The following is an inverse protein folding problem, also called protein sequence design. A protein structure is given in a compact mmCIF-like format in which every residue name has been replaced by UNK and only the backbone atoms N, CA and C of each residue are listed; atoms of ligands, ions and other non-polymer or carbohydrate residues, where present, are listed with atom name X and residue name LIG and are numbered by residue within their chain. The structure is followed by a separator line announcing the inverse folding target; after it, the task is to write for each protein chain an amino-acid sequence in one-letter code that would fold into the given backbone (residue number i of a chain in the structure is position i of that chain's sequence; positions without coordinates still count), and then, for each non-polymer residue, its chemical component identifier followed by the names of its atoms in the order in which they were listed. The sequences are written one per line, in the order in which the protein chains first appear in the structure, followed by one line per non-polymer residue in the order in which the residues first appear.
data_IF_036705367485
#
_entry.id   IF_036705367485
#
_cell.length_a   1.000
_cell.length_b   1.000
_cell.length_c   1.000
_cell.angle_alpha   90.00
_cell.angle_beta   90.00
_cell.angle_gamma   90.00
#
_symmetry.space_group_name_H-M   'P 1'
#
loop_
_entity.id
_entity.type
_entity.pdbx_description
1 polymer ?
#
# COMPACT_ATOMS: atom_id res chain seq x y z
N UNK A 1 60.37 -52.21 -39.65
CA UNK A 1 60.36 -50.60 -39.52
C UNK A 1 58.59 -50.37 -39.34
N UNK A 2 57.93 -49.50 -38.70
CA UNK A 2 58.67 -49.01 -37.37
C UNK A 2 57.79 -48.36 -36.31
N UNK A 3 56.74 -49.19 -36.10
CA UNK A 3 55.33 -48.76 -35.43
C UNK A 3 56.26 -48.25 -33.76
N UNK A 4 57.43 -48.23 -33.43
CA UNK A 4 57.37 -48.09 -31.92
C UNK A 4 57.67 -46.46 -31.77
N UNK A 5 58.22 -45.68 -32.93
CA UNK A 5 58.13 -44.58 -33.24
C UNK A 5 56.92 -43.30 -33.00
N UNK A 6 55.79 -44.31 -33.84
CA UNK A 6 54.39 -43.21 -33.59
C UNK A 6 53.50 -43.13 -32.54
N UNK A 7 53.90 -44.65 -31.31
CA UNK A 7 53.28 -44.73 -30.15
C UNK A 7 54.06 -43.58 -29.33
N UNK A 8 55.34 -43.40 -29.23
CA UNK A 8 55.76 -42.06 -28.44
C UNK A 8 55.28 -40.92 -28.52
N UNK A 9 54.98 -40.71 -30.19
CA UNK A 9 54.54 -39.36 -30.39
C UNK A 9 53.09 -39.25 -30.21
N UNK A 10 52.44 -40.02 -29.48
CA UNK A 10 50.75 -40.36 -29.54
C UNK A 10 50.41 -40.27 -28.13
N UNK A 11 51.86 -40.52 -27.32
CA UNK A 11 51.30 -40.26 -25.85
C UNK A 11 51.88 -39.37 -25.34
N UNK A 12 52.97 -38.33 -25.96
CA UNK A 12 52.93 -36.97 -25.25
C UNK A 12 51.93 -36.12 -25.92
N UNK A 13 51.26 -35.92 -26.83
CA UNK A 13 50.13 -35.55 -27.25
C UNK A 13 48.85 -35.49 -26.75
N UNK A 14 48.43 -36.49 -26.04
CA UNK A 14 47.79 -36.84 -24.97
C UNK A 14 48.18 -36.42 -23.46
N UNK A 15 49.28 -36.51 -23.32
CA UNK A 15 49.64 -36.15 -21.83
C UNK A 15 49.74 -34.17 -21.68
N UNK A 16 49.77 -34.05 -23.00
CA UNK A 16 49.91 -32.52 -23.69
C UNK A 16 48.36 -31.76 -23.65
N UNK A 17 47.76 -32.68 -23.65
CA UNK A 17 45.99 -32.42 -24.14
C UNK A 17 45.59 -32.61 -22.33
N UNK A 18 46.37 -33.49 -21.70
CA UNK A 18 45.52 -33.63 -20.49
C UNK A 18 45.81 -32.08 -19.63
N UNK A 19 47.13 -32.07 -19.66
CA UNK A 19 46.98 -30.88 -19.05
C UNK A 19 46.53 -29.58 -18.83
N UNK A 20 46.04 -29.16 -20.14
CA UNK A 20 45.73 -27.91 -20.32
C UNK A 20 43.56 -27.62 -20.45
N UNK A 21 43.39 -29.19 -20.40
CA UNK A 21 41.97 -28.79 -19.92
C UNK A 21 41.05 -28.67 -18.57
N UNK A 22 41.92 -28.92 -17.61
CA UNK A 22 42.19 -28.63 -16.39
C UNK A 22 41.92 -27.13 -15.90
N UNK A 23 42.31 -26.67 -16.67
CA UNK A 23 42.44 -25.03 -15.96
C UNK A 23 40.66 -24.35 -16.27
N UNK A 24 40.35 -24.63 -16.66
CA UNK A 24 38.99 -23.65 -17.13
C UNK A 24 37.50 -23.86 -15.79
N UNK A 25 38.04 -25.24 -15.28
CA UNK A 25 37.01 -25.25 -14.35
C UNK A 25 37.13 -24.87 -12.64
N UNK A 26 38.36 -24.93 -12.01
CA UNK A 26 38.92 -24.11 -11.14
C UNK A 26 38.03 -22.52 -10.88
N UNK A 27 38.27 -21.73 -11.96
CA UNK A 27 37.94 -20.37 -11.74
C UNK A 27 36.36 -20.01 -12.02
N UNK A 28 35.63 -21.01 -12.43
CA UNK A 28 34.19 -20.86 -12.03
C UNK A 28 34.01 -21.11 -11.11
N UNK A 29 34.46 -22.60 -10.26
CA UNK A 29 34.27 -22.40 -8.85
C UNK A 29 34.62 -21.44 -7.64
N UNK A 30 35.50 -20.82 -7.96
CA UNK A 30 36.43 -19.59 -7.05
C UNK A 30 35.15 -18.50 -7.20
N UNK A 31 35.14 -18.76 -8.57
CA UNK A 31 34.28 -17.08 -8.64
C UNK A 31 32.56 -17.06 -8.00
N UNK A 32 32.12 -18.50 -7.85
CA UNK A 32 30.92 -18.82 -7.11
C UNK A 32 31.31 -18.65 -5.66
N UNK A 33 32.14 -19.15 -5.05
CA UNK A 33 32.39 -19.36 -3.61
C UNK A 33 33.21 -17.98 -3.05
N UNK A 34 33.76 -17.02 -4.06
CA UNK A 34 33.68 -16.12 -3.45
C UNK A 34 32.70 -14.73 -3.39
N UNK A 35 31.65 -15.16 -4.32
CA UNK A 35 30.58 -14.07 -4.64
C UNK A 35 29.68 -14.69 -3.04
N UNK A 36 29.61 -16.08 -3.25
CA UNK A 36 28.88 -16.48 -1.87
C UNK A 36 29.13 -15.92 -0.59
N UNK A 37 30.55 -16.00 -0.61
CA UNK A 37 31.44 -15.44 1.05
C UNK A 37 30.95 -14.29 1.15
N UNK A 38 31.02 -13.03 -0.07
CA UNK A 38 30.72 -11.70 -0.11
C UNK A 38 29.43 -11.15 0.33
N UNK A 39 28.21 -12.22 -0.38
CA UNK A 39 27.06 -12.29 0.32
C UNK A 39 26.62 -12.78 1.61
N UNK A 40 27.39 -13.62 2.18
CA UNK A 40 26.97 -13.84 3.61
C UNK A 40 27.67 -12.87 4.70
N UNK A 41 29.24 -12.16 4.24
CA UNK A 41 29.54 -11.39 5.28
C UNK A 41 28.87 -9.92 4.90
N UNK A 42 28.02 -9.77 3.61
CA UNK A 42 26.92 -8.60 3.52
C UNK A 42 26.03 -8.36 4.30
N UNK A 43 25.09 -9.86 4.74
CA UNK A 43 23.94 -9.92 5.17
C UNK A 43 24.40 -9.96 6.62
N UNK A 44 25.43 -10.66 7.05
CA UNK A 44 26.28 -10.95 8.51
C UNK A 44 26.60 -8.86 8.73
N UNK A 45 26.80 -8.31 8.03
CA UNK A 45 27.14 -6.69 8.37
C UNK A 45 25.64 -6.02 8.99
N UNK A 46 24.81 -6.53 7.34
CA UNK A 46 23.46 -5.91 8.22
C UNK A 46 22.88 -6.06 9.17
N UNK A 47 22.66 -7.33 9.62
CA UNK A 47 22.05 -8.22 10.97
C UNK A 47 23.43 -7.25 11.83
N UNK A 48 24.58 -7.14 12.03
CA UNK A 48 25.27 -6.62 13.18
C UNK A 48 24.64 -5.51 13.60
N UNK A 49 24.20 -4.38 12.35
CA UNK A 49 24.11 -3.01 12.58
C UNK A 49 22.51 -3.14 12.66
N UNK A 50 21.86 -3.93 12.74
CA UNK A 50 20.52 -4.10 13.30
C UNK A 50 20.38 -4.58 14.79
N UNK A 51 21.30 -5.31 15.19
CA UNK A 51 21.51 -5.57 16.36
C UNK A 51 21.97 -4.12 17.01
N UNK A 52 22.95 -4.23 16.49
CA UNK A 52 23.45 -2.30 17.43
C UNK A 52 22.73 -1.66 17.65
N UNK A 53 22.33 -1.46 16.65
CA UNK A 53 20.76 -0.10 16.87
C UNK A 53 19.69 -0.60 18.02
N UNK A 54 18.92 -1.47 17.77
CA UNK A 54 18.37 -2.70 18.41
C UNK A 54 18.50 -2.16 20.20
N UNK A 55 19.42 -2.43 20.32
CA UNK A 55 20.59 -2.55 21.87
C UNK A 55 20.97 -1.25 22.38
N UNK A 56 21.38 0.14 21.73
CA UNK A 56 22.23 0.81 22.28
C UNK A 56 21.43 2.15 21.56
N UNK A 57 20.13 2.27 20.71
CA UNK A 57 19.48 3.36 20.39
C UNK A 57 18.90 3.82 21.88
N UNK A 58 18.53 5.46 22.02
CA UNK A 58 17.86 6.21 23.22
C UNK A 58 16.68 5.63 23.25
N UNK A 59 15.79 5.18 22.22
CA UNK A 59 14.14 5.36 22.19
C UNK A 59 14.28 3.28 22.35
N UNK A 60 12.95 2.90 22.58
CA UNK A 60 12.71 1.72 22.51
C UNK A 60 12.57 1.17 21.18
N UNK A 61 13.15 1.03 20.25
CA UNK A 61 12.79 0.26 18.90
C UNK A 61 12.81 -1.30 18.82
N UNK A 62 11.30 -1.66 18.19
CA UNK A 62 11.40 -2.75 17.72
C UNK A 62 11.81 -3.30 16.87
N UNK A 63 12.54 -4.57 16.87
CA UNK A 63 13.30 -5.15 15.18
C UNK A 63 12.49 -5.08 14.14
N UNK A 64 11.02 -5.15 14.11
CA UNK A 64 9.86 -5.46 12.87
C UNK A 64 10.33 -3.97 12.14
N UNK A 65 10.21 -2.65 12.86
CA UNK A 65 10.72 -1.26 12.74
C UNK A 65 11.71 -0.86 12.10
N UNK A 66 12.41 -1.53 12.97
CA UNK A 66 14.50 -1.26 12.10
C UNK A 66 14.41 -1.63 11.06
N UNK A 67 14.20 -3.09 10.61
CA UNK A 67 13.61 -3.54 9.57
C UNK A 67 13.30 -3.05 8.37
N UNK A 68 11.64 -2.92 8.88
CA UNK A 68 11.43 -2.10 7.60
C UNK A 68 11.70 -0.65 7.30
N UNK A 69 12.40 0.45 8.28
CA UNK A 69 13.14 1.46 7.75
C UNK A 69 14.22 1.12 7.19
N UNK A 70 14.96 0.01 7.49
CA UNK A 70 16.19 -0.20 6.33
C UNK A 70 15.99 -0.37 5.00
N UNK A 71 14.59 -1.56 4.75
CA UNK A 71 14.24 -2.02 3.29
C UNK A 71 13.92 -0.62 2.82
N UNK A 72 12.81 0.48 3.34
CA UNK A 72 13.33 1.41 3.02
C UNK A 72 13.58 2.60 2.35
N UNK A 73 14.96 2.55 3.36
CA UNK A 73 15.61 3.10 2.62
C UNK A 73 16.57 2.40 1.75
N UNK A 74 17.33 1.20 1.36
CA UNK A 74 17.18 0.36 0.53
C UNK A 74 16.30 0.96 -1.07
N UNK A 75 15.14 0.72 -0.62
CA UNK A 75 14.51 1.38 -1.98
C UNK A 75 14.53 2.86 -2.47
N UNK A 76 14.57 3.70 -1.42
CA UNK A 76 15.14 4.53 -2.08
C UNK A 76 16.25 5.53 -3.14
N UNK A 77 17.19 4.24 -3.13
CA UNK A 77 18.56 4.52 -3.62
C UNK A 77 18.36 3.70 -4.64
N UNK A 78 17.09 3.15 -5.29
CA UNK A 78 17.45 1.98 -6.59
C UNK A 78 17.08 2.85 -7.60
N UNK A 79 15.51 3.47 -7.27
CA UNK A 79 15.20 4.78 -8.26
C UNK A 79 13.94 5.21 -7.70
N UNK A 80 13.23 6.25 -8.25
CA UNK A 80 11.91 7.18 -7.89
C UNK A 80 11.01 5.94 -7.98
N UNK A 81 10.49 4.98 -8.50
CA UNK A 81 9.37 3.92 -8.35
C UNK A 81 9.34 3.09 -7.43
N UNK A 82 10.38 2.98 -7.42
CA UNK A 82 10.73 1.51 -6.59
C UNK A 82 10.65 2.05 -5.14
N UNK A 83 9.86 0.82 -4.42
CA UNK A 83 9.27 1.32 -2.93
C UNK A 83 8.47 -0.05 -2.33
N UNK A 84 8.94 -0.13 -1.17
CA UNK A 84 8.56 -1.66 -0.17
C UNK A 84 7.25 -0.84 0.11
N UNK A 85 6.39 -1.74 0.21
CA UNK A 85 5.09 -1.73 1.04
C UNK A 85 4.78 -2.83 2.21
N UNK A 86 5.21 -1.87 3.09
CA UNK A 86 4.92 -2.08 4.38
C UNK A 86 3.32 -2.77 4.04
N UNK A 87 3.04 -3.52 5.71
CA UNK A 87 1.83 -4.06 5.80
C UNK A 87 0.94 -2.61 5.66
N UNK A 88 1.21 -2.11 6.41
CA UNK A 88 0.27 -0.41 6.55
C UNK A 88 0.33 0.28 5.24
N UNK A 89 1.00 0.02 4.54
CA UNK A 89 0.95 1.06 3.30
C UNK A 89 0.21 -0.11 2.37
N UNK A 90 0.46 -1.67 2.45
CA UNK A 90 -0.45 -2.25 1.25
C UNK A 90 -2.01 -2.44 2.03
N UNK A 91 -2.08 -2.34 3.01
CA UNK A 91 -3.62 -2.33 3.69
C UNK A 91 -3.95 -0.84 3.39
N UNK A 92 -3.41 -0.12 3.28
CA UNK A 92 -3.85 1.59 2.90
C UNK A 92 -4.00 1.49 1.14
N UNK A 93 -2.99 0.66 0.51
CA UNK A 93 -3.28 0.81 -0.93
C UNK A 93 -4.58 0.08 -1.53
N UNK A 94 -4.72 -1.18 -0.63
CA UNK A 94 -6.18 -1.77 -0.89
C UNK A 94 -7.14 -1.11 -0.54
N UNK A 95 -7.23 -0.39 0.66
CA UNK A 95 -8.63 0.56 0.76
C UNK A 95 -8.42 1.87 -0.06
N UNK A 96 -7.72 2.44 -0.64
CA UNK A 96 -7.79 3.14 -1.95
C UNK A 96 -8.13 2.42 -3.46
N UNK A 97 -7.55 1.14 -3.58
CA UNK A 97 -7.95 0.67 -5.14
C UNK A 97 -9.36 0.11 -4.51
N UNK A 98 -9.65 -0.53 -3.45
CA UNK A 98 -11.49 -1.38 -2.78
C UNK A 98 -12.20 -0.31 -3.41
N UNK A 99 -12.32 0.71 -2.91
CA UNK A 99 -13.24 2.12 -2.32
C UNK A 99 -13.53 1.75 -1.31
N UNK A 100 -13.33 1.14 -0.06
CA UNK A 100 -13.83 0.98 0.45
C UNK A 100 -13.09 0.02 1.72
N UNK A 101 -14.11 0.21 3.06
CA UNK A 101 -12.82 -0.47 4.26
C UNK A 101 -14.01 -0.81 4.94
N UNK A 102 -13.69 -1.18 6.25
CA UNK A 102 -14.20 -1.56 7.55
C UNK A 102 -14.33 -1.21 8.48
N UNK A 103 -14.92 -0.09 8.94
CA UNK A 103 -15.18 0.51 10.35
C UNK A 103 -16.05 1.30 10.65
N UNK A 104 -15.84 2.20 11.14
CA UNK A 104 -17.26 3.13 11.89
C UNK A 104 -18.10 4.00 10.74
N UNK A 105 -17.66 4.54 10.29
CA UNK A 105 -18.02 6.01 9.28
C UNK A 105 -17.83 7.12 10.92
N UNK A 106 -16.42 7.49 10.78
CA UNK A 106 -16.43 8.93 11.45
C UNK A 106 -14.79 9.44 11.06
N UNK A 107 -15.14 10.81 11.16
CA UNK A 107 -13.58 11.48 10.94
C UNK A 107 -13.25 12.00 12.50
N UNK A 108 -11.96 11.74 12.80
CA UNK A 108 -11.58 11.75 14.35
C UNK A 108 -10.13 12.72 14.09
N UNK A 109 -9.92 13.62 15.36
CA UNK A 109 -8.67 14.44 15.02
C UNK A 109 -8.43 14.53 16.76
N UNK A 110 -6.93 15.10 16.64
CA UNK A 110 -6.53 15.37 17.85
C UNK A 110 -6.92 17.40 18.19
N UNK A 111 -7.88 17.39 19.08
CA UNK A 111 -7.99 18.92 19.77
C UNK A 111 -8.08 18.54 20.72
N UNK A 112 -7.18 20.05 21.28
CA UNK A 112 -6.66 20.57 22.97
C UNK A 112 -5.98 18.85 23.78
N UNK A 113 -5.41 18.29 22.53
CA UNK A 113 -4.79 16.95 23.25
C UNK A 113 -5.59 15.93 23.31
N UNK A 114 -7.04 16.10 23.28
CA UNK A 114 -7.83 14.90 23.04
C UNK A 114 -8.55 14.49 21.76
N UNK A 115 -8.62 13.08 21.72
CA UNK A 115 -9.51 12.75 20.38
C UNK A 115 -10.80 12.74 20.04
N UNK A 116 -10.49 13.50 19.28
CA UNK A 116 -12.69 14.43 18.97
C UNK A 116 -13.08 13.90 17.78
N UNK A 117 -14.13 13.93 17.80
CA UNK A 117 -14.94 13.87 16.39
C UNK A 117 -15.04 14.82 15.57
N UNK A 118 -14.80 14.95 14.63
CA UNK A 118 -14.90 15.82 14.02
C UNK A 118 -16.09 15.67 13.00
N UNK A 119 -16.69 15.09 12.50
CA UNK A 119 -17.83 14.52 12.52
C UNK A 119 -18.04 12.81 11.99
N UNK A 120 -19.66 12.45 12.24
CA UNK A 120 -19.86 11.42 11.68
C UNK A 120 -20.17 11.52 10.31
N UNK A 121 -19.68 10.28 9.42
CA UNK A 121 -20.54 10.65 7.77
C UNK A 121 -21.56 10.04 8.25
N UNK A 122 -22.45 10.72 7.15
CA UNK A 122 -23.92 10.08 6.80
C UNK A 122 -24.24 8.75 6.36
N UNK A 123 -25.20 8.25 6.82
CA UNK A 123 -26.00 7.02 6.65
C UNK A 123 -24.22 5.69 7.04
N UNK A 124 -23.81 6.09 8.06
CA UNK A 124 -22.41 5.55 8.53
C UNK A 124 -22.88 4.83 9.87
N UNK A 125 -22.79 3.67 10.29
CA UNK A 125 -22.33 2.55 11.45
C UNK A 125 -22.83 4.08 12.92
N UNK A 126 -21.52 4.95 12.52
CA UNK A 126 -21.59 6.05 13.46
C UNK A 126 -22.78 6.52 13.67
N UNK A 127 -23.15 7.45 12.66
CA UNK A 127 -23.77 8.18 12.31
C UNK A 127 -25.40 7.98 13.22
N UNK A 128 -25.39 6.44 12.69
CA UNK A 128 -26.77 5.54 13.06
C UNK A 128 -26.83 5.51 14.67
N UNK A 129 -25.76 5.67 15.33
CA UNK A 129 -25.44 5.45 16.62
C UNK A 129 -25.00 6.90 17.50
N UNK A 130 -25.68 7.90 16.94
CA UNK A 130 -25.92 9.37 17.12
C UNK A 130 -24.52 9.85 18.36
N UNK A 131 -23.51 9.46 17.43
CA UNK A 131 -22.37 10.25 17.53
C UNK A 131 -22.75 11.69 16.88
N UNK A 132 -21.72 12.92 17.40
CA UNK A 132 -21.89 14.01 16.83
C UNK A 132 -20.67 14.74 16.98
N UNK A 133 -20.20 15.85 16.02
CA UNK A 133 -19.37 16.32 16.08
C UNK A 133 -19.26 17.14 17.75
N UNK A 134 -17.64 17.35 17.91
CA UNK A 134 -16.72 17.73 19.19
C UNK A 134 -16.96 16.40 20.28
N UNK A 135 -17.73 15.25 20.12
CA UNK A 135 -17.88 14.41 20.85
C UNK A 135 -15.80 13.93 21.13
N UNK A 136 -15.90 13.69 22.41
CA UNK A 136 -14.50 13.11 22.78
C UNK A 136 -14.43 11.87 23.30
N UNK A 137 -13.74 11.23 22.27
CA UNK A 137 -13.51 9.91 22.93
C UNK A 137 -12.52 9.26 24.09
N UNK A 138 -12.88 8.87 25.35
CA UNK A 138 -12.01 9.00 26.28
C UNK A 138 -11.75 7.53 26.44
N UNK A 139 -12.17 6.70 25.59
CA UNK A 139 -11.80 4.77 25.08
C UNK A 139 -12.44 4.54 24.43
N UNK A 140 -11.23 3.19 23.44
CA UNK A 140 -12.23 2.87 22.32
C UNK A 140 -12.08 1.34 23.13
N UNK A 141 -13.00 0.63 22.95
CA UNK A 141 -13.16 -0.59 24.28
C UNK A 141 -12.60 -0.41 25.55
N UNK A 142 -11.55 -1.18 26.27
CA UNK A 142 -11.11 -1.39 27.57
C UNK A 142 -9.94 -0.19 27.37
N UNK A 143 -9.32 0.48 26.60
CA UNK A 143 -7.99 1.26 25.80
C UNK A 143 -8.67 2.89 26.11
N UNK A 144 -7.75 3.19 26.96
CA UNK A 144 -7.67 4.71 27.16
C UNK A 144 -7.23 5.28 25.81
N UNK A 145 -7.88 6.44 25.68
CA UNK A 145 -7.06 7.24 24.33
C UNK A 145 -6.50 8.61 24.96
N UNK A 146 -5.95 8.44 26.42
CA UNK A 146 -5.30 9.59 26.77
C UNK A 146 -3.63 8.93 26.00
N UNK A 147 -2.86 9.76 25.58
CA UNK A 147 -1.42 9.58 25.04
C UNK A 147 -1.64 8.87 23.62
N UNK A 148 -2.85 8.06 23.26
CA UNK A 148 -2.69 7.21 22.03
C UNK A 148 -3.03 8.53 20.77
N UNK A 149 -1.81 7.79 19.95
CA UNK A 149 -1.64 8.92 18.79
C UNK A 149 -2.91 8.60 17.99
N UNK A 150 -2.99 9.31 16.86
CA UNK A 150 -4.21 9.46 15.81
C UNK A 150 -4.11 8.07 14.93
N UNK A 151 -3.54 7.67 14.89
CA UNK A 151 -3.04 6.54 13.94
C UNK A 151 -3.41 5.17 14.60
N UNK A 152 -3.30 4.95 15.82
CA UNK A 152 -3.15 3.99 16.65
C UNK A 152 -5.03 3.75 16.92
N UNK A 153 -5.28 5.26 17.40
CA UNK A 153 -7.11 5.31 17.44
C UNK A 153 -7.41 4.95 15.81
N UNK A 154 -7.28 5.09 15.03
CA UNK A 154 -7.65 4.94 13.60
C UNK A 154 -7.80 3.49 13.48
N UNK A 155 -6.40 2.43 13.74
CA UNK A 155 -5.87 1.20 14.22
C UNK A 155 -7.46 0.65 14.55
N UNK A 156 -7.52 0.98 15.73
CA UNK A 156 -8.48 0.12 16.68
C UNK A 156 -9.77 0.17 16.44
N UNK A 157 -10.42 1.49 15.70
CA UNK A 157 -11.88 1.52 15.28
C UNK A 157 -11.68 1.24 13.63
N UNK A 158 -10.86 0.60 12.59
CA UNK A 158 -11.04 -0.02 11.76
C UNK A 158 -11.00 -1.40 12.34
N UNK A 159 -11.45 -2.57 11.33
CA UNK A 159 -11.58 -3.76 12.13
C UNK A 159 -12.68 -4.61 10.92
N UNK A 160 -12.95 -5.74 10.87
CA UNK A 160 -14.10 -6.59 10.37
C UNK A 160 -15.38 -6.09 10.37
N UNK A 161 -15.97 -6.01 9.14
CA UNK A 161 -17.38 -5.50 9.63
C UNK A 161 -18.29 -7.03 9.65
N UNK A 162 -19.05 -6.22 10.27
CA UNK A 162 -19.73 -6.95 12.04
C UNK A 162 -19.24 -7.60 13.04
N UNK A 163 -17.67 -6.42 13.30
CA UNK A 163 -17.57 -6.86 14.53
C UNK A 163 -17.78 -5.29 15.27
N UNK A 164 -18.02 -5.71 16.92
CA UNK A 164 -18.70 -4.57 17.43
C UNK A 164 -17.33 -4.07 17.99
N UNK A 165 -17.56 -2.73 18.42
CA UNK A 165 -16.55 -1.71 19.34
C UNK A 165 -17.06 -0.79 20.11
N UNK A 166 -16.98 -0.78 21.79
CA UNK A 166 -17.00 0.21 22.33
C UNK A 166 -16.69 1.66 22.32
N UNK A 167 -17.31 2.94 22.17
CA UNK A 167 -16.52 4.20 22.69
C UNK A 167 -17.76 4.23 24.07
N UNK A 168 -16.38 4.94 24.48
CA UNK A 168 -16.58 5.77 25.66
C UNK A 168 -16.58 6.92 25.62
N UNK A 169 -17.57 8.33 25.50
CA UNK A 169 -17.49 9.27 25.37
C UNK A 169 -18.27 10.65 26.02
N UNK A 170 -17.26 11.89 25.82
CA UNK A 170 -17.87 13.22 26.85
C UNK A 170 -18.40 13.67 25.18
N UNK A 171 -19.59 14.48 25.75
CA UNK A 171 -20.51 15.51 25.44
C UNK A 171 -20.54 16.80 25.90
N UNK A 172 -20.18 17.78 25.50
CA UNK A 172 -20.68 18.98 25.84
C UNK A 172 -22.30 18.98 26.04
N UNK A 173 -22.30 19.35 27.62
CA UNK A 173 -24.13 19.51 27.80
C UNK A 173 -24.52 18.25 28.30
N UNK A 174 -24.02 17.12 28.08
CA UNK A 174 -24.14 15.83 29.01
C UNK A 174 -23.25 15.75 30.38
N UNK A 175 -24.17 15.06 31.82
CA UNK A 175 -23.46 15.41 32.96
C UNK A 175 -22.19 14.49 33.12
N UNK A 176 -22.53 13.37 32.66
CA UNK A 176 -21.26 12.10 32.69
C UNK A 176 -21.12 11.61 31.35
N UNK A 177 -19.79 10.98 31.08
CA UNK A 177 -19.13 9.76 30.19
C UNK A 177 -20.06 9.10 29.95
N UNK A 178 -20.56 8.87 28.69
CA UNK A 178 -21.94 7.33 28.36
C UNK A 178 -21.21 5.96 27.38
N UNK A 179 -21.58 5.44 27.11
CA UNK A 179 -20.93 4.24 26.48
C UNK A 179 -21.82 4.45 25.03
N UNK A 180 -20.78 3.94 23.89
CA UNK A 180 -21.78 3.94 22.45
C UNK A 180 -21.31 2.59 22.30
N UNK A 181 -22.35 1.57 21.91
CA UNK A 181 -21.98 0.52 20.83
C UNK A 181 -21.91 0.93 19.49
N UNK A 182 -21.07 0.05 18.58
CA UNK A 182 -20.77 0.25 17.14
C UNK A 182 -20.62 -0.77 16.53
N UNK A 183 -21.50 -1.89 15.71
CA UNK A 183 -21.01 -2.56 14.74
C UNK A 183 -20.23 -2.17 13.68
N UNK A 184 -19.45 -2.59 13.00
CA UNK A 184 -18.05 -2.27 11.73
C UNK A 184 -19.03 -2.38 10.75
N UNK A 185 -19.03 -1.82 9.89
CA UNK A 185 -20.13 -2.12 8.29
C UNK A 185 -18.57 -2.08 7.69
N UNK A 186 -19.28 -2.14 6.20
CA UNK A 186 -18.23 -1.41 4.83
C UNK A 186 -18.84 -0.05 4.54
N UNK A 187 -17.48 0.78 5.18
CA UNK A 187 -17.59 2.36 4.60
C UNK A 187 -17.04 2.58 3.14
N UNK A 188 -17.73 3.02 2.52
CA UNK A 188 -17.53 3.08 0.70
C UNK A 188 -17.41 4.77 0.97
N UNK A 189 -16.07 4.60 0.44
CA UNK A 189 -15.51 6.27 -0.49
C UNK A 189 -15.84 5.94 -1.72
N UNK A 190 -16.16 7.42 -2.31
CA UNK A 190 -16.57 8.06 -3.20
C UNK A 190 -15.77 8.64 -3.89
N UNK A 191 -15.21 8.30 -5.03
CA UNK A 191 -14.35 8.72 -6.04
C UNK A 191 -14.62 8.89 -7.48
N UNK A 192 -15.62 8.91 -7.86
CA UNK A 192 -16.72 9.64 -8.63
C UNK A 192 -17.87 10.26 -8.31
N UNK A 193 -17.48 11.89 -8.47
CA UNK A 193 -18.65 12.58 -8.00
C UNK A 193 -19.35 13.44 -9.23
N UNK A 194 -20.40 13.59 -9.71
CA UNK A 194 -21.05 13.94 -10.72
C UNK A 194 -22.04 15.54 -10.61
N UNK A 195 -21.93 16.70 -10.87
CA UNK A 195 -22.66 17.57 -10.88
C UNK A 195 -23.05 18.07 -12.58
N UNK A 196 -24.74 18.61 -12.87
CA UNK A 196 -24.80 19.84 -14.06
C UNK A 196 -24.41 20.92 -13.79
N UNK A 197 -23.19 21.78 -14.92
CA UNK A 197 -23.29 23.39 -15.14
C UNK A 197 -24.06 23.29 -16.18
N UNK A 198 -24.60 24.96 -16.06
CA UNK A 198 -25.38 25.69 -16.93
C UNK A 198 -26.47 24.58 -17.09
N UNK A 199 -27.04 23.60 -16.75
CA UNK A 199 -28.05 22.48 -17.09
C UNK A 199 -27.78 21.86 -18.24
N UNK A 200 -27.02 22.03 -19.12
CA UNK A 200 -26.28 21.92 -20.69
C UNK A 200 -24.99 20.46 -20.50
N UNK A 201 -23.71 21.08 -19.58
CA UNK A 201 -22.87 20.27 -19.08
C UNK A 201 -22.87 19.53 -18.05
N UNK A 202 -22.06 17.85 -18.32
CA UNK A 202 -22.18 17.23 -17.43
C UNK A 202 -20.89 17.30 -16.94
N UNK A 203 -20.05 17.52 -15.75
CA UNK A 203 -19.29 17.50 -14.69
C UNK A 203 -19.30 16.10 -14.20
N UNK A 204 -17.93 15.65 -14.33
CA UNK A 204 -17.40 14.20 -13.67
C UNK A 204 -16.04 14.35 -12.85
N UNK A 205 -15.83 14.72 -11.56
CA UNK A 205 -14.87 14.52 -11.08
C UNK A 205 -14.21 12.90 -10.70
N UNK A 206 -13.09 12.78 -10.95
CA UNK A 206 -12.56 11.16 -10.40
C UNK A 206 -11.45 11.83 -9.52
N UNK A 207 -11.70 11.42 -8.17
CA UNK A 207 -10.51 11.33 -7.09
C UNK A 207 -9.74 10.63 -6.81
N UNK A 208 -9.90 9.54 -7.30
CA UNK A 208 -8.83 8.23 -7.73
C UNK A 208 -9.73 7.26 -8.19
N UNK A 209 -8.51 6.30 -8.96
CA UNK A 209 -9.14 5.30 -9.47
C UNK A 209 -9.34 3.93 -8.50
N UNK A 210 -10.34 4.04 -8.04
CA UNK A 210 -11.20 2.56 -7.41
C UNK A 210 -11.90 1.59 -8.36
N UNK A 211 -12.10 0.72 -8.00
CA UNK A 211 -12.31 -1.30 -8.57
C UNK A 211 -14.47 -0.26 -9.32
N UNK A 212 -14.86 0.81 -8.81
CA UNK A 212 -16.29 1.31 -9.22
C UNK A 212 -16.39 2.64 -10.21
N UNK A 213 -14.86 2.94 -10.26
CA UNK A 213 -14.92 4.20 -11.39
C UNK A 213 -15.60 3.82 -12.50
N UNK A 214 -15.58 2.82 -13.47
CA UNK A 214 -16.30 2.76 -14.77
C UNK A 214 -17.73 2.47 -14.82
N UNK A 215 -17.94 1.74 -13.60
CA UNK A 215 -19.50 1.45 -13.48
C UNK A 215 -20.45 2.88 -12.96
N UNK A 216 -19.87 3.43 -12.21
CA UNK A 216 -20.16 4.86 -11.87
C UNK A 216 -20.56 5.97 -12.95
N UNK A 217 -18.93 6.17 -13.62
CA UNK A 217 -19.01 7.24 -14.65
C UNK A 217 -20.03 6.86 -15.94
N UNK A 218 -20.39 5.23 -16.26
CA UNK A 218 -21.59 5.02 -17.59
C UNK A 218 -22.72 5.52 -16.55
N UNK A 219 -23.30 5.34 -15.56
CA UNK A 219 -24.08 5.37 -14.59
C UNK A 219 -24.42 6.61 -14.92
N UNK A 220 -23.53 7.91 -14.71
CA UNK A 220 -23.98 9.61 -14.69
C UNK A 220 -24.04 9.47 -16.00
N UNK A 221 -23.42 9.05 -17.13
CA UNK A 221 -23.70 9.24 -18.84
C UNK A 221 -24.93 8.48 -19.34
N UNK A 222 -25.42 7.63 -18.29
CA UNK A 222 -26.54 6.88 -18.95
C UNK A 222 -28.21 8.01 -18.36
N UNK A 223 -28.09 8.43 -16.82
CA UNK A 223 -29.16 8.87 -16.26
C UNK A 223 -28.87 10.70 -16.89
N UNK A 224 -27.66 11.19 -17.65
CA UNK A 224 -27.70 12.67 -18.53
C UNK A 224 -27.65 11.99 -20.04
N UNK A 225 -28.40 11.59 -20.32
CA UNK A 225 -28.35 11.55 -21.90
C UNK A 225 -28.09 12.76 -23.07
N UNK A 226 -29.27 13.65 -22.36
CA UNK A 226 -29.62 14.91 -22.83
C UNK A 226 -28.00 15.76 -23.18
N UNK A 227 -26.71 15.95 -22.33
CA UNK A 227 -26.02 16.39 -21.99
C UNK A 227 -25.26 17.29 -23.42
N UNK A 228 -25.05 18.26 -23.03
CA UNK A 228 -24.79 19.06 -24.39
C UNK A 228 -22.96 18.94 -24.93
N UNK A 229 -22.75 18.60 -22.92
CA UNK A 229 -21.02 18.52 -23.37
C UNK A 229 -20.74 17.45 -22.24
N UNK A 230 -19.45 17.08 -21.94
CA UNK A 230 -18.87 16.96 -20.44
C UNK A 230 -17.66 16.94 -20.26
N UNK A 231 -17.11 17.66 -19.01
CA UNK A 231 -16.16 17.45 -18.28
C UNK A 231 -15.69 16.81 -17.36
N UNK A 232 -14.33 16.32 -17.55
CA UNK A 232 -14.21 15.22 -16.85
C UNK A 232 -12.21 15.67 -16.21
N UNK A 233 -12.96 15.84 -14.90
CA UNK A 233 -12.02 16.37 -13.99
C UNK A 233 -10.93 15.44 -13.16
N UNK A 234 -9.77 15.15 -13.31
CA UNK A 234 -9.02 14.39 -13.04
C UNK A 234 -7.58 15.04 -12.12
N UNK A 235 -7.89 16.55 -11.91
CA UNK A 235 -6.94 17.10 -10.90
C UNK A 235 -6.65 16.48 -9.38
N UNK A 236 -5.47 16.54 -9.16
CA UNK A 236 -5.28 15.73 -7.77
C UNK A 236 -5.98 14.42 -7.75
N UNK A 237 -6.14 13.68 -9.02
CA UNK A 237 -5.60 12.25 -8.82
C UNK A 237 -4.77 11.34 -9.20
N UNK A 238 -4.20 10.76 -8.19
CA UNK A 238 -2.75 9.99 -7.82
C UNK A 238 -2.73 8.75 -9.02
N UNK A 239 -4.08 8.51 -9.52
CA UNK A 239 -4.26 7.18 -10.15
C UNK A 239 -5.05 6.30 -9.53
N UNK A 240 -4.07 5.09 -9.27
CA UNK A 240 -5.16 3.64 -8.71
C UNK A 240 -5.09 2.74 -9.89
N UNK A 241 -5.98 1.67 -10.34
CA UNK A 241 -6.19 0.91 -10.60
C UNK A 241 -6.34 0.85 -12.11
N UNK A 242 -4.87 0.67 -13.23
CA UNK A 242 -5.01 0.66 -14.44
C UNK A 242 -5.91 0.24 -15.43
N UNK A 243 -6.19 -0.76 -15.06
CA UNK A 243 -7.62 -1.05 -15.36
C UNK A 243 -9.11 -0.22 -15.60
N UNK A 244 -9.57 0.33 -14.61
CA UNK A 244 -10.08 0.97 -14.64
C UNK A 244 -10.11 2.64 -15.30
N UNK A 245 -8.78 2.72 -15.35
CA UNK A 245 -8.52 3.88 -16.04
C UNK A 245 -8.16 3.18 -17.86
N UNK A 246 -7.97 2.20 -17.95
CA UNK A 246 -8.44 1.69 -19.28
C UNK A 246 -9.87 1.50 -19.62
N UNK A 247 -10.58 0.97 -18.78
CA UNK A 247 -12.01 1.22 -18.84
C UNK A 247 -12.58 2.15 -19.06
N UNK A 248 -12.83 3.34 -18.20
CA UNK A 248 -12.90 4.58 -18.37
C UNK A 248 -12.38 5.07 -19.95
N UNK A 249 -11.38 5.16 -20.43
CA UNK A 249 -11.13 5.63 -21.93
C UNK A 249 -11.70 4.98 -22.87
N UNK A 250 -11.78 3.62 -22.42
CA UNK A 250 -13.17 2.86 -23.29
C UNK A 250 -14.49 3.10 -23.70
N UNK A 251 -15.25 3.81 -23.00
CA UNK A 251 -16.49 4.54 -22.53
C UNK A 251 -16.72 5.93 -23.54
N UNK A 252 -15.45 6.51 -24.27
CA UNK A 252 -15.04 7.23 -25.28
C UNK A 252 -14.37 6.96 -26.31
N UNK A 253 -13.81 5.87 -26.63
CA UNK A 253 -12.94 5.71 -27.79
C UNK A 253 -12.86 4.65 -28.46
N UNK A 254 -13.38 4.19 -29.32
CA UNK A 254 -13.86 3.47 -29.97
C UNK A 254 -13.34 2.10 -30.78
N UNK A 255 -11.81 2.84 -30.82
CA UNK A 255 -10.87 2.01 -31.31
C UNK A 255 -9.20 2.67 -30.89
N UNK A 256 -8.24 1.81 -30.82
CA UNK A 256 -7.44 2.02 -30.73
C UNK A 256 -6.20 1.83 -30.05
N UNK A 257 -5.08 1.61 -29.82
CA UNK A 257 -4.03 1.72 -28.04
C UNK A 257 -4.46 2.46 -27.44
N UNK A 258 -4.82 2.32 -26.06
CA UNK A 258 -5.19 2.97 -24.97
C UNK A 258 -3.36 2.96 -24.09
N UNK A 259 -3.19 1.79 -24.12
CA UNK A 259 -2.10 1.96 -23.24
C UNK A 259 -0.94 0.60 -24.01
N UNK A 260 0.41 0.35 -23.25
CA UNK A 260 0.96 -0.41 -23.61
C UNK A 260 1.71 -0.72 -22.75
N UNK A 261 2.21 -1.75 -22.13
CA UNK A 261 3.18 -1.68 -20.84
C UNK A 261 4.65 -3.01 -21.58
N UNK A 262 5.59 -2.57 -21.54
CA UNK A 262 7.39 -3.15 -21.73
C UNK A 262 7.64 -3.66 -20.79
N UNK A 263 8.00 -4.95 -20.28
CA UNK A 263 8.43 -5.70 -19.35
C UNK A 263 10.05 -5.84 -19.53
N UNK A 264 10.39 -6.18 -18.53
CA UNK A 264 12.12 -6.68 -19.02
C UNK A 264 11.57 -8.37 -19.10
#
# INVERSE_FOLDING_TARGET
MNNRFFILGFLSTLLFFYSFSTIPLSAKERSNIDSSTERIRAIRKLANVLTVVENNYVDELNYTDITNRAIEGLMSQLDAHSSYFSEKSYKEFKIQTDGEFGGLGITVGIRDKALTVIAPIDDTPAYRAGLKAGDIILKIDDKSTLDMTLDEAVSLMRGKPGTDIELTIVRKGESKPFKVHIVRDIIKIDSVFVKTIDNDLLYIRISSFDKKVVSEVKKALEEHKDRKGLILDLRSNPGGLLSQAVGLVDLFVDDGVIVSQKGR
#
